data_IF_638632688648
#
_entry.id   IF_638632688648
#
_cell.length_a   1.000
_cell.length_b   1.000
_cell.length_c   1.000
_cell.angle_alpha   90.00
_cell.angle_beta   90.00
_cell.angle_gamma   90.00
#
_symmetry.space_group_name_H-M   'P 1'
#
loop_
_entity.id
_entity.type
_entity.pdbx_description
1 polymer ?
#
# COMPACT_ATOMS: atom_id res chain seq x y z
N UNK A 1 -2.30 5.00 -12.27
CA UNK A 1 -1.34 3.62 -12.42
C UNK A 1 -2.46 2.72 -11.61
N UNK A 2 -1.87 1.28 -11.92
CA UNK A 2 -2.84 0.66 -11.24
C UNK A 2 -2.16 -0.74 -11.07
N UNK A 3 -2.10 -1.71 -9.37
CA UNK A 3 -1.63 -2.48 -8.77
C UNK A 3 -2.18 -4.08 -10.14
N UNK A 4 -1.77 -4.63 -10.07
CA UNK A 4 -2.08 -6.12 -11.14
C UNK A 4 -1.25 -7.14 -10.70
N UNK A 5 -1.76 -8.11 -9.68
CA UNK A 5 -1.08 -8.95 -8.99
C UNK A 5 0.12 -8.47 -8.63
N UNK A 6 1.32 -8.63 -8.77
CA UNK A 6 2.14 -8.16 -7.95
C UNK A 6 3.02 -7.04 -8.47
N UNK A 7 2.34 -6.56 -9.07
CA UNK A 7 2.99 -5.37 -10.03
C UNK A 7 2.27 -3.89 -10.18
N UNK A 8 3.14 -3.11 -10.10
CA UNK A 8 2.35 -1.23 -10.27
C UNK A 8 2.97 -0.92 -11.43
N UNK A 9 1.60 -0.87 -12.23
CA UNK A 9 1.67 -0.23 -13.74
C UNK A 9 1.40 0.93 -14.12
N UNK A 10 2.25 1.75 -14.70
CA UNK A 10 1.88 3.50 -15.49
C UNK A 10 1.81 3.39 -17.13
N UNK A 11 0.46 3.06 -17.27
CA UNK A 11 0.42 2.55 -18.71
C UNK A 11 1.01 1.11 -19.02
N UNK A 12 1.61 1.12 -19.77
CA UNK A 12 2.67 -0.52 -20.05
C UNK A 12 3.69 -0.47 -18.96
N UNK A 13 4.33 0.89 -18.80
CA UNK A 13 5.50 0.53 -17.33
C UNK A 13 5.17 -0.06 -16.64
N UNK A 14 6.43 -0.96 -16.27
CA UNK A 14 6.64 -1.54 -14.74
C UNK A 14 6.64 -0.26 -14.05
N UNK A 15 6.51 -0.05 -12.39
CA UNK A 15 7.26 0.68 -11.97
C UNK A 15 7.50 0.50 -10.37
N UNK A 16 7.28 -0.78 -9.95
CA UNK A 16 7.27 -1.54 -8.79
C UNK A 16 7.04 -2.79 -8.29
N UNK A 17 7.42 -3.88 -8.26
CA UNK A 17 6.87 -5.44 -8.25
C UNK A 17 6.99 -5.96 -6.86
N UNK A 18 6.00 -6.94 -6.29
CA UNK A 18 6.68 -7.87 -4.98
C UNK A 18 6.85 -9.21 -5.74
N UNK A 19 8.15 -9.74 -5.60
CA UNK A 19 8.78 -10.97 -5.29
C UNK A 19 8.11 -11.64 -4.22
N UNK A 20 7.22 -13.12 -4.30
CA UNK A 20 7.34 -13.80 -3.33
C UNK A 20 8.01 -14.86 -3.09
N UNK A 21 8.63 -14.71 -1.83
CA UNK A 21 9.96 -15.40 -1.31
C UNK A 21 9.64 -16.60 -0.09
N UNK A 22 10.28 -17.34 -0.04
CA UNK A 22 9.95 -18.41 1.36
C UNK A 22 10.82 -17.94 2.56
N UNK A 23 11.09 -16.50 2.60
CA UNK A 23 11.61 -16.10 4.07
C UNK A 23 10.76 -14.44 4.03
N UNK A 24 9.81 -14.77 2.92
CA UNK A 24 8.96 -13.08 3.52
C UNK A 24 8.87 -12.84 1.87
N UNK A 25 7.85 -11.72 1.48
CA UNK A 25 7.51 -10.61 0.13
C UNK A 25 8.47 -9.69 0.44
N UNK A 26 9.09 -9.44 -0.55
CA UNK A 26 9.69 -8.24 -0.84
C UNK A 26 9.28 -7.17 -1.90
N UNK A 27 9.08 -6.26 -1.68
CA UNK A 27 8.02 -5.39 -2.26
C UNK A 27 9.94 -4.02 -3.00
N UNK A 28 9.95 -4.13 -4.55
CA UNK A 28 10.94 -3.57 -5.37
C UNK A 28 10.02 -1.95 -5.56
N UNK A 29 11.16 -0.78 -5.76
CA UNK A 29 10.76 0.44 -6.41
C UNK A 29 12.08 0.91 -6.88
N UNK A 30 12.54 1.19 -7.73
CA UNK A 30 13.65 1.58 -8.09
C UNK A 30 15.18 0.86 -7.55
N UNK A 31 15.66 1.47 -7.01
CA UNK A 31 16.51 1.01 -6.21
C UNK A 31 16.57 0.42 -4.84
N UNK A 32 15.36 0.51 -4.30
CA UNK A 32 14.86 0.40 -2.58
C UNK A 32 14.14 -1.34 -2.37
N UNK A 33 14.05 -1.91 -1.65
CA UNK A 33 13.76 -2.81 -1.11
C UNK A 33 12.94 -2.55 0.10
N UNK A 34 12.23 -3.23 0.18
CA UNK A 34 10.97 -3.82 1.65
C UNK A 34 10.92 -5.17 1.50
N UNK A 35 11.48 -5.77 2.89
CA UNK A 35 11.09 -7.02 2.89
C UNK A 35 10.19 -6.99 4.25
N UNK A 36 8.73 -7.46 3.73
CA UNK A 36 7.59 -7.71 4.27
C UNK A 36 8.22 -8.53 6.00
N UNK A 37 7.49 -8.57 6.98
CA UNK A 37 7.70 -8.92 8.11
C UNK A 37 6.26 -8.93 9.19
N UNK A 38 5.37 -8.45 8.28
CA UNK A 38 4.37 -9.33 8.62
C UNK A 38 2.82 -8.32 7.61
N UNK A 39 1.59 -9.41 7.04
CA UNK A 39 1.26 -9.16 6.16
C UNK A 39 -0.47 -9.11 6.70
N UNK A 40 -0.54 -9.15 8.05
CA UNK A 40 -1.57 -8.98 8.54
C UNK A 40 -2.56 -8.00 8.15
N UNK A 41 -3.88 -7.79 8.06
CA UNK A 41 -4.44 -6.84 7.43
C UNK A 41 -4.57 -5.47 8.63
N UNK A 42 -4.85 -6.13 10.17
CA UNK A 42 -4.65 -4.86 10.90
C UNK A 42 -3.42 -4.05 11.19
N UNK A 43 -2.16 -4.90 10.81
CA UNK A 43 -1.37 -3.99 10.95
C UNK A 43 0.25 -5.07 9.82
N UNK A 44 -0.20 -4.23 8.76
CA UNK A 44 0.79 -4.59 7.86
C UNK A 44 2.26 -3.97 8.18
N UNK A 45 3.44 -4.69 7.89
CA UNK A 45 5.44 -4.29 8.26
C UNK A 45 5.77 -4.91 7.36
N UNK A 46 6.69 -4.28 7.61
CA UNK A 46 7.78 -4.15 6.10
C UNK A 46 8.99 -3.16 6.63
N UNK A 47 10.08 -3.71 6.35
CA UNK A 47 11.22 -3.25 6.77
C UNK A 47 12.95 -3.21 5.56
N UNK A 48 13.18 -2.07 5.57
CA UNK A 48 14.12 -1.51 4.58
C UNK A 48 15.61 -2.09 4.58
N UNK A 49 16.51 -2.29 3.78
CA UNK A 49 17.60 -2.52 3.92
C UNK A 49 18.42 -1.95 5.11
N UNK A 50 17.70 -0.86 4.96
CA UNK A 50 18.73 0.34 6.02
C UNK A 50 18.22 0.10 7.57
N UNK A 51 17.33 -0.81 7.21
CA UNK A 51 16.43 -0.79 8.62
C UNK A 51 15.49 -0.26 9.34
N UNK A 52 14.87 0.96 8.47
CA UNK A 52 13.92 1.48 8.51
C UNK A 52 12.28 0.86 8.59
N UNK A 53 11.19 0.86 9.64
CA UNK A 53 10.33 0.42 9.60
C UNK A 53 9.26 1.62 8.87
N UNK A 54 8.57 0.41 8.10
CA UNK A 54 7.02 0.88 6.94
C UNK A 54 6.41 0.50 7.47
N UNK A 55 4.89 0.76 8.25
CA UNK A 55 4.22 0.23 9.27
C UNK A 55 2.62 0.73 8.32
N UNK A 56 2.01 -0.34 8.03
CA UNK A 56 0.43 0.30 7.72
C UNK A 56 -0.89 -0.17 8.90
N UNK A 57 -0.89 0.59 9.95
CA UNK A 57 -2.03 -0.16 10.93
C UNK A 57 -3.47 -0.04 11.02
N UNK A 58 -4.45 -0.72 11.15
CA UNK A 58 -5.71 -0.34 11.33
C UNK A 58 -6.36 0.91 12.58
N UNK A 59 -7.01 1.71 12.43
CA UNK A 59 -7.25 2.58 13.49
C UNK A 59 -8.67 2.74 14.43
N UNK A 60 -9.82 2.07 13.37
CA UNK A 60 -10.89 1.81 14.03
C UNK A 60 -11.52 0.42 13.91
N UNK A 61 -12.54 0.63 14.39
CA UNK A 61 -13.33 -1.09 14.66
C UNK A 61 -13.66 -1.31 13.49
N UNK A 62 -13.78 -0.97 12.36
CA UNK A 62 -13.82 -1.50 10.80
C UNK A 62 -12.81 -1.05 10.43
N UNK A 63 -12.43 -1.30 9.07
CA UNK A 63 -11.50 -1.26 8.13
C UNK A 63 -11.75 0.06 7.60
N UNK A 64 -12.11 1.61 8.38
CA UNK A 64 -12.97 2.76 7.67
C UNK A 64 -11.33 3.69 7.70
N UNK A 65 -10.38 3.34 8.70
CA UNK A 65 -9.25 4.45 9.31
C UNK A 65 -7.95 3.85 9.38
N UNK A 66 -7.34 3.99 8.49
CA UNK A 66 -5.76 3.36 8.80
C UNK A 66 -4.88 4.73 8.88
N UNK A 67 -4.06 4.60 9.73
CA UNK A 67 -2.05 5.16 9.42
C UNK A 67 -1.09 4.53 9.40
N UNK A 68 -0.51 5.01 7.98
CA UNK A 68 0.37 4.66 7.78
C UNK A 68 2.20 5.20 8.48
N UNK A 69 2.52 4.58 8.79
CA UNK A 69 4.12 5.47 9.27
C UNK A 69 5.46 4.54 8.56
N UNK A 70 6.31 5.34 7.73
CA UNK A 70 7.17 5.19 6.85
C UNK A 70 8.48 5.94 6.83
N UNK A 71 9.33 4.56 7.71
CA UNK A 71 10.56 5.95 8.28
C UNK A 71 9.94 6.90 9.64
N UNK A 72 10.04 8.38 9.18
CA UNK A 72 9.95 9.52 10.02
C UNK A 72 8.58 10.35 9.57
N UNK A 73 7.76 9.77 8.26
CA UNK A 73 6.58 10.35 7.82
C UNK A 73 5.59 9.47 8.04
N UNK A 74 4.59 10.21 8.33
CA UNK A 74 3.02 9.76 8.95
C UNK A 74 2.29 9.86 8.06
N UNK A 75 1.15 9.09 7.51
CA UNK A 75 0.49 9.45 6.99
C UNK A 75 -1.38 8.61 6.93
N UNK A 76 -2.40 9.13 6.65
CA UNK A 76 -3.83 8.92 7.19
C UNK A 76 -4.32 8.14 5.79
N UNK A 77 -4.86 7.62 6.45
CA UNK A 77 -6.08 6.55 5.09
C UNK A 77 -7.03 6.73 5.66
N UNK A 78 -8.47 7.40 4.87
CA UNK A 78 -9.93 7.17 4.93
C UNK A 78 -10.69 6.30 4.08
N UNK A 79 -11.52 5.93 4.39
CA UNK A 79 -12.45 5.26 3.45
C UNK A 79 -13.59 6.76 2.47
N UNK A 80 -13.59 6.94 1.56
CA UNK A 80 -14.11 7.88 1.04
C UNK A 80 -15.18 7.31 0.20
N UNK A 81 -16.06 8.14 0.27
CA UNK A 81 -17.25 7.50 -0.86
C UNK A 81 -17.99 5.92 -0.71
N UNK A 82 -18.65 5.04 -1.97
CA UNK A 82 -18.98 4.10 -2.08
C UNK A 82 -17.59 3.40 -2.87
N UNK A 83 -17.97 2.08 -2.55
CA UNK A 83 -17.30 0.95 -3.50
C UNK A 83 -15.40 0.81 -2.52
N UNK A 84 -15.04 1.48 -1.28
CA UNK A 84 -14.10 1.25 -0.70
C UNK A 84 -12.81 2.00 -0.94
N UNK A 85 -13.61 3.43 -1.94
CA UNK A 85 -12.11 3.99 -2.24
C UNK A 85 -11.64 4.78 -0.53
N UNK A 86 -10.20 5.05 -1.36
CA UNK A 86 -9.29 5.59 0.07
C UNK A 86 -8.47 6.92 -0.57
N UNK A 87 -9.01 7.59 0.45
CA UNK A 87 -7.79 8.84 0.12
C UNK A 87 -6.36 8.86 1.22
N UNK A 88 -5.47 8.87 0.69
CA UNK A 88 -3.94 8.99 1.41
C UNK A 88 -3.59 10.36 1.31
N UNK A 89 -3.22 10.85 2.78
CA UNK A 89 -2.92 12.36 3.38
C UNK A 89 -1.80 11.79 3.95
N UNK A 90 -1.01 12.82 3.72
CA UNK A 90 0.19 13.27 4.77
C UNK A 90 0.07 13.77 5.78
N UNK A 91 1.28 13.96 6.68
CA UNK A 91 0.84 14.74 7.72
C UNK A 91 0.74 15.96 7.79
N UNK A 92 0.59 16.55 6.45
CA UNK A 92 0.15 17.96 6.80
C UNK A 92 -1.24 17.99 6.11
N UNK A 93 -1.81 17.20 5.88
CA UNK A 93 -3.26 16.51 5.74
C UNK A 93 -3.13 16.83 4.11
N UNK A 94 -2.38 16.78 3.43
CA UNK A 94 -1.95 16.81 1.70
C UNK A 94 -2.35 15.98 0.92
N UNK A 95 -3.51 15.41 0.46
CA UNK A 95 -3.46 14.63 -0.35
C UNK A 95 -2.40 14.10 -1.57
N UNK A 96 -2.21 12.72 -1.54
CA UNK A 96 -1.39 12.78 -1.93
C UNK A 96 -1.66 11.29 -2.75
N UNK A 97 -2.89 10.74 -2.71
CA UNK A 97 -3.15 9.92 -3.35
C UNK A 97 -4.80 9.35 -3.16
N UNK A 98 -5.07 8.77 -4.06
CA UNK A 98 -6.53 8.13 -4.26
C UNK A 98 -6.51 6.49 -4.80
N UNK A 99 -6.98 5.29 -3.93
CA UNK A 99 -7.05 4.08 -4.21
C UNK A 99 -8.53 3.89 -4.41
N UNK A 100 -9.05 2.93 -5.83
CA UNK A 100 -10.03 2.63 -6.07
C UNK A 100 -9.73 0.77 -6.45
N UNK A 101 -10.58 0.33 -5.43
CA UNK A 101 -10.26 -1.37 -6.07
C UNK A 101 -11.47 -1.35 -6.98
N UNK A 102 -11.13 -2.46 -7.99
CA UNK A 102 -11.80 -3.35 -8.83
C UNK A 102 -12.25 -4.62 -8.92
N UNK A 103 -12.92 -4.95 -9.67
CA UNK A 103 -13.94 -5.94 -9.11
C UNK A 103 -13.11 -7.33 -9.38
N UNK A 104 -11.93 -7.09 -10.45
CA UNK A 104 -11.02 -8.47 -10.85
C UNK A 104 -9.59 -8.41 -9.89
N UNK A 105 -9.92 -8.05 -8.94
CA UNK A 105 -8.83 -7.53 -7.12
C UNK A 105 -8.21 -6.89 -7.85
N UNK A 106 -7.79 -5.90 -8.87
CA UNK A 106 -6.56 -5.07 -9.31
C UNK A 106 -7.32 -3.97 -8.00
N UNK A 107 -6.00 -2.68 -8.12
CA UNK A 107 -5.69 -1.53 -7.08
C UNK A 107 -5.50 -0.42 -7.94
N UNK A 108 -6.74 0.18 -8.70
CA UNK A 108 -6.07 1.46 -9.44
C UNK A 108 -5.33 2.69 -8.47
N UNK A 109 -4.76 3.09 -8.66
CA UNK A 109 -3.99 4.49 -7.71
C UNK A 109 -3.74 5.59 -8.72
N UNK A 110 -4.61 6.77 -8.15
CA UNK A 110 -4.32 7.91 -8.58
C UNK A 110 -3.24 8.89 -7.80
N UNK A 111 -2.02 9.53 -8.51
CA UNK A 111 -1.11 10.35 -7.39
C UNK A 111 -1.56 11.45 -7.72
N UNK A 112 -1.87 12.19 -6.64
CA UNK A 112 -1.66 14.28 -6.64
C UNK A 112 -0.02 14.59 -6.19
N UNK A 113 0.10 13.58 -5.89
CA UNK A 113 2.19 14.17 -5.30
C UNK A 113 3.00 12.69 -6.25
N UNK A 114 4.04 13.64 -5.95
CA UNK A 114 5.37 12.24 -6.55
C UNK A 114 5.19 11.09 -5.52
N UNK A 115 5.57 10.38 -6.69
CA UNK A 115 5.50 8.69 -6.17
C UNK A 115 6.92 8.62 -5.75
N UNK A 116 6.60 8.20 -4.11
CA UNK A 116 7.55 7.75 -3.55
C UNK A 116 7.81 6.23 -2.71
N UNK A 117 8.26 5.78 -2.05
CA UNK A 117 8.45 4.37 -1.99
C UNK A 117 7.16 4.38 -0.46
N UNK A 118 7.18 5.04 0.23
CA UNK A 118 6.12 4.93 1.22
C UNK A 118 4.68 5.01 0.44
N UNK A 119 4.61 5.91 -0.68
CA UNK A 119 3.32 5.47 -1.85
C UNK A 119 3.03 4.14 -2.49
N UNK A 120 4.43 3.74 -2.67
CA UNK A 120 4.26 2.63 -2.88
C UNK A 120 4.08 1.31 -2.56
N UNK A 121 4.17 1.29 -0.55
CA UNK A 121 4.52 0.34 0.08
C UNK A 121 2.67 0.54 0.77
N UNK A 122 2.44 1.94 1.14
CA UNK A 122 1.04 2.16 1.50
C UNK A 122 0.00 1.64 0.53
N UNK A 123 -0.34 1.91 -1.15
CA UNK A 123 -1.06 1.10 -1.79
C UNK A 123 -0.96 -0.36 -2.59
N UNK A 124 0.38 -0.94 -2.17
CA UNK A 124 0.71 -2.16 -1.90
C UNK A 124 -0.18 -2.79 -0.42
N UNK A 125 0.72 -2.28 0.55
CA UNK A 125 -0.64 -2.98 1.37
C UNK A 125 -1.90 -3.06 1.49
N UNK A 126 -2.84 -1.50 1.29
CA UNK A 126 -4.59 -1.72 0.68
C UNK A 126 -4.76 -2.96 0.26
N UNK A 127 -4.12 -3.34 -0.86
CA UNK A 127 -4.21 -4.69 -1.43
C UNK A 127 -4.73 -5.97 -1.11
N UNK A 128 -3.88 -6.05 -0.07
CA UNK A 128 -4.32 -7.40 1.60
C UNK A 128 -5.66 -6.25 1.90
N UNK A 129 -5.93 -5.25 2.33
CA UNK A 129 -6.93 -4.50 2.50
C UNK A 129 -8.65 -4.18 1.65
N UNK A 130 -8.76 -4.00 1.02
CA UNK A 130 -9.34 -3.83 0.17
C UNK A 130 -9.49 -4.17 -1.59
N UNK A 131 -8.42 -4.97 -2.00
CA UNK A 131 -8.77 -6.44 -3.19
C UNK A 131 -9.13 -7.80 -2.49
N UNK A 132 -10.48 -8.04 -2.56
CA UNK A 132 -11.12 -9.09 -2.15
C UNK A 132 -10.22 -10.44 -2.38
N UNK A 133 -9.42 -10.57 -3.75
CA UNK A 133 -8.52 -11.69 -4.15
C UNK A 133 -7.61 -12.18 -3.23
N UNK A 134 -6.96 -11.22 -2.41
CA UNK A 134 -5.97 -11.37 -1.60
C UNK A 134 -6.23 -11.58 -0.29
N UNK A 135 -7.41 -11.73 0.10
CA UNK A 135 -7.77 -12.31 1.18
C UNK A 135 -7.68 -14.00 1.59
N UNK A 136 -7.56 -14.62 0.65
CA UNK A 136 -7.19 -15.86 0.92
C UNK A 136 -6.01 -16.21 1.78
N UNK A 137 -4.97 -15.45 2.08
CA UNK A 137 -3.90 -15.72 2.87
C UNK A 137 -3.74 -15.74 3.99
N UNK A 138 -5.53 -15.60 5.35
CA UNK A 138 -5.43 -15.42 6.15
C UNK A 138 -6.62 -16.01 7.28
#
# INVERSE_FOLDING_TARGET
>A
MIWRAHTLYRGQEALADVAVADGGDVLRYGCHELRFRSMNPARLRAVSAGGEEFVLRKRSLTVSRYTAHCADRDYTLSRVGVRGCREIRDAAGQLCAVTTPKHDGSLEVELHAALTLDLVFITWALTYVDAAVRRTYY
#
